data_IF_955892917909
#
_entry.id   IF_955892917909
#
_cell.length_a   1.000
_cell.length_b   1.000
_cell.length_c   1.000
_cell.angle_alpha   90.00
_cell.angle_beta   90.00
_cell.angle_gamma   90.00
#
_symmetry.space_group_name_H-M   'P 1'
#
loop_
_entity.id
_entity.type
_entity.pdbx_description
1 polymer ?
#
# COMPACT_ATOMS: atom_id res chain seq x y z
N UNK A 1 -17.43 21.73 -13.52
CA UNK A 1 -16.78 20.91 -12.39
C UNK A 1 -16.16 20.04 -12.76
N UNK A 2 -15.22 19.13 -12.72
CA UNK A 2 -14.49 18.05 -13.05
C UNK A 2 -14.82 16.62 -12.45
N UNK A 3 -15.49 16.04 -13.53
CA UNK A 3 -16.25 14.84 -12.76
C UNK A 3 -15.23 14.04 -11.75
N UNK A 4 -13.95 13.76 -12.07
CA UNK A 4 -13.22 12.72 -11.73
C UNK A 4 -13.05 13.17 -10.19
N UNK A 5 -12.56 14.64 -9.41
CA UNK A 5 -12.57 14.69 -8.15
C UNK A 5 -13.75 14.86 -7.31
N UNK A 6 -15.13 14.78 -8.31
CA UNK A 6 -16.24 14.07 -6.96
C UNK A 6 -16.57 12.54 -6.82
N UNK A 7 -16.10 11.76 -7.68
CA UNK A 7 -16.15 10.35 -7.35
C UNK A 7 -14.88 10.14 -6.79
N UNK A 8 -13.91 10.13 -6.88
CA UNK A 8 -12.77 10.33 -5.86
C UNK A 8 -13.15 10.87 -4.56
N UNK A 9 -14.09 11.91 -4.16
CA UNK A 9 -14.58 12.40 -2.40
C UNK A 9 -15.52 11.20 -2.04
N UNK A 10 -16.14 10.61 -2.98
CA UNK A 10 -17.88 9.75 -2.36
C UNK A 10 -16.55 8.52 -2.05
N UNK A 11 -15.58 7.82 -3.01
CA UNK A 11 -14.88 6.88 -2.51
C UNK A 11 -14.27 7.29 -0.66
N UNK A 12 -13.74 8.49 -1.16
CA UNK A 12 -13.29 8.29 0.56
C UNK A 12 -13.96 8.79 1.83
N UNK A 13 -14.95 9.21 1.20
CA UNK A 13 -16.52 9.83 2.19
C UNK A 13 -16.77 8.42 2.73
N UNK A 14 -17.04 7.27 1.89
CA UNK A 14 -17.64 5.83 1.66
C UNK A 14 -16.54 5.14 2.17
N UNK A 15 -14.92 5.15 2.36
CA UNK A 15 -13.99 4.29 3.17
C UNK A 15 -14.65 4.86 4.80
N UNK A 16 -14.81 6.17 4.70
CA UNK A 16 -14.84 6.59 6.35
C UNK A 16 -15.80 5.73 6.77
N UNK A 17 -16.82 6.27 5.98
CA UNK A 17 -17.84 5.58 6.80
C UNK A 17 -18.30 4.11 7.27
N UNK A 18 -17.60 3.53 6.20
CA UNK A 18 -16.92 1.76 6.56
C UNK A 18 -16.21 1.95 7.90
N UNK A 19 -15.68 2.88 8.55
CA UNK A 19 -14.40 2.75 9.97
C UNK A 19 -13.31 2.33 9.33
N UNK A 20 -12.76 2.80 8.16
CA UNK A 20 -11.15 3.20 7.49
C UNK A 20 -10.59 4.30 8.35
N UNK A 21 -9.45 4.52 8.43
CA UNK A 21 -8.99 6.03 9.13
C UNK A 21 -8.64 6.50 8.62
N UNK A 22 -7.88 5.57 7.17
CA UNK A 22 -7.63 7.13 5.88
C UNK A 22 -7.79 5.95 4.51
N UNK A 23 -8.08 7.17 4.01
CA UNK A 23 -8.14 6.99 2.02
C UNK A 23 -7.82 7.69 1.48
N UNK A 24 -6.32 7.00 0.42
CA UNK A 24 -6.16 8.08 -0.56
C UNK A 24 -6.12 7.90 -1.91
N UNK A 25 -5.83 8.54 -2.67
CA UNK A 25 -6.23 7.47 -4.53
C UNK A 25 -5.30 8.49 -4.95
N UNK A 26 -4.09 7.86 -6.00
CA UNK A 26 -3.31 7.49 -6.79
C UNK A 26 -3.54 7.34 -8.01
N UNK A 27 -2.41 7.83 -8.62
CA UNK A 27 -2.82 7.35 -10.13
C UNK A 27 -1.66 6.16 -10.25
N UNK A 28 -1.79 5.08 -11.24
CA UNK A 28 -1.68 3.77 -10.83
C UNK A 28 -0.15 3.49 -12.16
N UNK A 29 0.56 5.00 -11.91
CA UNK A 29 1.76 5.16 -13.03
C UNK A 29 3.05 4.65 -12.08
N UNK A 30 4.15 4.55 -12.62
CA UNK A 30 5.36 4.00 -11.91
C UNK A 30 6.03 4.62 -11.20
N UNK A 31 6.28 3.77 -9.63
CA UNK A 31 6.12 4.18 -8.65
C UNK A 31 8.15 4.34 -8.47
N UNK A 32 8.28 5.18 -9.01
CA UNK A 32 9.94 5.27 -10.19
C UNK A 32 10.92 5.93 -8.50
N UNK A 33 10.43 6.45 -7.34
CA UNK A 33 11.42 7.43 -6.93
C UNK A 33 12.33 6.67 -5.64
N UNK A 34 12.13 5.42 -5.73
CA UNK A 34 12.77 4.76 -4.68
C UNK A 34 13.40 2.74 -4.94
N UNK A 35 13.58 2.58 -6.30
CA UNK A 35 13.26 1.67 -7.02
C UNK A 35 15.32 0.90 -6.39
N UNK A 36 15.89 1.89 -6.82
CA UNK A 36 17.15 1.39 -6.39
C UNK A 36 17.80 1.29 -5.39
N UNK A 37 17.30 2.00 -3.98
CA UNK A 37 17.22 1.68 -2.58
C UNK A 37 16.39 -0.02 -2.39
N UNK A 38 15.68 -0.21 -2.88
CA UNK A 38 15.10 -1.31 -2.82
C UNK A 38 15.79 -2.13 -3.21
N UNK A 39 16.46 -2.06 -4.24
CA UNK A 39 17.43 -2.91 -4.87
C UNK A 39 18.43 -3.27 -3.86
N UNK A 40 19.11 -2.30 -3.64
CA UNK A 40 20.52 -2.00 -2.79
C UNK A 40 20.17 -2.92 -1.71
N UNK A 41 18.77 -2.39 -1.17
CA UNK A 41 18.35 -2.95 0.27
C UNK A 41 18.36 -4.68 0.86
N UNK A 42 17.58 -5.63 -0.68
CA UNK A 42 17.45 -6.66 -1.07
C UNK A 42 19.26 -7.15 -1.18
N UNK A 43 20.00 -6.98 -2.55
CA UNK A 43 20.90 -7.13 -2.00
C UNK A 43 21.97 -7.12 -0.51
N UNK A 44 21.93 -6.81 0.04
CA UNK A 44 22.54 -6.82 1.11
C UNK A 44 22.22 -7.73 2.05
N UNK A 45 20.93 -8.22 1.43
CA UNK A 45 20.43 -9.42 2.40
C UNK A 45 19.58 -8.87 3.50
N UNK A 46 19.10 -7.49 3.48
CA UNK A 46 18.10 -7.25 4.83
C UNK A 46 16.75 -7.66 5.20
N UNK A 47 16.38 -8.45 4.02
CA UNK A 47 15.28 -9.11 4.19
C UNK A 47 15.05 -10.76 4.69
N UNK A 48 15.97 -10.65 6.21
CA UNK A 48 16.18 -12.11 6.48
C UNK A 48 15.68 -13.02 6.58
N UNK A 49 16.38 -13.10 4.84
CA UNK A 49 17.11 -14.39 3.89
C UNK A 49 15.89 -15.31 3.31
N UNK A 50 14.74 -14.71 3.68
CA UNK A 50 13.60 -14.69 2.74
C UNK A 50 13.31 -13.95 1.17
N UNK A 51 13.13 -14.98 0.39
CA UNK A 51 13.01 -14.46 -1.34
C UNK A 51 11.69 -14.26 -1.25
N UNK A 52 10.71 -13.87 -0.24
CA UNK A 52 9.35 -12.94 -0.46
C UNK A 52 9.11 -11.61 -1.03
N UNK A 53 10.26 -10.66 -0.64
CA UNK A 53 10.60 -9.41 -1.43
C UNK A 53 11.23 -9.32 -2.40
N UNK A 54 12.21 -10.09 -2.97
CA UNK A 54 13.26 -10.24 -3.95
C UNK A 54 11.88 -11.12 -5.58
N UNK A 55 10.95 -12.07 -5.29
CA UNK A 55 10.06 -12.66 -6.07
C UNK A 55 9.18 -11.28 -7.01
N UNK A 56 8.92 -11.69 -7.81
CA UNK A 56 8.07 -10.79 -8.58
C UNK A 56 8.61 -9.24 -8.44
N UNK A 57 9.16 -8.95 -8.61
CA UNK A 57 9.75 -7.18 -8.56
C UNK A 57 8.89 -6.74 -9.23
N UNK A 58 9.13 -6.31 -11.13
CA UNK A 58 8.59 -6.12 -11.90
C UNK A 58 7.06 -5.57 -11.36
N UNK A 59 6.40 -6.82 -10.75
CA UNK A 59 4.94 -6.91 -10.43
C UNK A 59 4.67 -5.63 -9.38
N UNK A 60 6.01 -5.13 -8.51
CA UNK A 60 5.40 -4.45 -7.43
C UNK A 60 5.69 -3.25 -8.01
N UNK A 61 6.77 -2.89 -9.02
CA UNK A 61 7.00 -1.43 -9.37
C UNK A 61 6.22 -1.24 -10.13
N UNK A 62 5.39 -1.89 -10.91
CA UNK A 62 4.34 -1.75 -12.05
C UNK A 62 2.98 -2.05 -11.73
N UNK A 63 2.23 -1.69 -11.32
CA UNK A 63 0.64 -1.92 -11.09
C UNK A 63 -0.05 -2.57 -12.32
N UNK A 64 0.51 -2.16 -13.66
CA UNK A 64 -0.51 -2.52 -14.91
C UNK A 64 0.32 -3.97 -15.22
N UNK A 65 0.93 -4.31 -13.97
CA UNK A 65 1.08 -5.74 -14.68
C UNK A 65 0.36 -7.00 -13.77
N UNK A 66 -0.34 -6.17 -12.85
CA UNK A 66 -0.83 -6.74 -11.80
C UNK A 66 -2.42 -6.93 -11.97
N UNK A 67 -2.96 -5.87 -12.68
CA UNK A 67 -3.98 -5.29 -13.31
C UNK A 67 -4.40 -5.18 -14.45
N UNK A 68 -5.30 -5.53 -15.84
CA UNK A 68 -4.78 -4.96 -17.09
C UNK A 68 -5.63 -3.29 -16.85
N UNK A 69 -4.98 -2.43 -17.69
CA UNK A 69 -6.36 -0.80 -17.60
C UNK A 69 -6.25 -0.70 -16.24
N UNK A 70 -5.67 -0.57 -15.00
CA UNK A 70 -5.60 -0.34 -13.98
C UNK A 70 -4.98 1.36 -14.57
N UNK A 71 -5.95 2.43 -13.36
CA UNK A 71 -5.92 4.07 -13.89
C UNK A 71 -5.37 4.31 -12.35
N UNK A 72 -5.93 4.09 -11.30
CA UNK A 72 -5.59 4.15 -9.64
C UNK A 72 -5.77 3.12 -9.09
N UNK A 73 -4.46 3.69 -7.52
CA UNK A 73 -5.17 2.73 -6.91
C UNK A 73 -5.63 3.45 -5.34
N UNK A 74 -6.49 2.83 -4.76
CA UNK A 74 -6.81 3.09 -3.86
C UNK A 74 -6.53 3.20 -2.67
N UNK A 75 -5.43 3.84 -1.59
CA UNK A 75 -5.09 3.03 -0.53
C UNK A 75 -5.45 3.64 0.99
N UNK A 76 -5.98 2.70 2.04
CA UNK A 76 -6.77 2.66 2.89
C UNK A 76 -6.03 2.68 4.13
N UNK A 77 -6.17 3.03 5.18
CA UNK A 77 -5.59 2.59 6.73
C UNK A 77 -6.41 2.27 7.50
N UNK A 78 -6.23 1.26 8.17
CA UNK A 78 -6.88 0.89 9.95
C UNK A 78 -6.00 1.10 10.44
N UNK A 79 -6.48 1.65 11.69
CA UNK A 79 -5.81 1.33 12.96
C UNK A 79 -6.08 0.43 13.78
N UNK A 80 -4.82 -0.22 13.45
CA UNK A 80 -5.21 -1.67 14.63
C UNK A 80 -4.68 -1.41 15.77
N UNK A 81 -4.71 -0.44 16.67
CA UNK A 81 -4.14 -0.34 17.77
C UNK A 81 -5.28 -0.99 18.61
N UNK A 82 -4.32 -1.86 19.76
CA UNK A 82 -5.65 -2.92 20.28
C UNK A 82 -6.33 -2.19 21.26
N UNK A 83 -7.80 -2.51 21.16
CA UNK A 83 -8.29 -1.75 22.50
C UNK A 83 -7.80 -2.20 23.70
N UNK A 84 -7.89 -3.51 23.77
CA UNK A 84 -7.40 -4.18 25.18
C UNK A 84 -5.49 -4.16 24.73
N UNK A 85 -4.84 -3.86 25.55
CA UNK A 85 -3.46 -4.25 25.18
C UNK A 85 -2.64 -5.68 25.95
N UNK A 86 -1.82 -6.24 25.44
CA UNK A 86 -1.60 -7.32 25.71
C UNK A 86 -1.13 -7.40 27.23
N UNK A 87 -0.75 -8.04 28.18
CA UNK A 87 -0.26 -8.39 29.44
C UNK A 87 1.18 -8.06 28.92
N UNK A 88 1.85 -7.49 30.10
CA UNK A 88 3.25 -7.53 30.00
C UNK A 88 3.70 -9.00 29.57
N UNK A 89 3.54 -10.17 30.35
CA UNK A 89 4.11 -11.24 30.56
C UNK A 89 3.16 -12.16 28.92
N UNK A 90 3.15 -11.24 27.83
CA UNK A 90 2.26 -12.19 26.65
C UNK A 90 3.79 -11.43 25.42
N UNK A 91 4.69 -10.53 25.50
CA UNK A 91 4.81 -9.84 24.36
C UNK A 91 6.27 -11.12 24.18
N UNK A 92 6.43 -12.00 23.33
CA UNK A 92 7.22 -12.97 22.99
C UNK A 92 9.04 -12.32 22.49
#
# INVERSE_FOLDING_TARGET
MNSGCYEAGKIKKEALRLGLSACGIASAGNVNENIHYFREWIAAGHHAGTTYLENYFEKRHHPYLLVEGVRSIVSVALNYYPERLLDEEQYQ
#
